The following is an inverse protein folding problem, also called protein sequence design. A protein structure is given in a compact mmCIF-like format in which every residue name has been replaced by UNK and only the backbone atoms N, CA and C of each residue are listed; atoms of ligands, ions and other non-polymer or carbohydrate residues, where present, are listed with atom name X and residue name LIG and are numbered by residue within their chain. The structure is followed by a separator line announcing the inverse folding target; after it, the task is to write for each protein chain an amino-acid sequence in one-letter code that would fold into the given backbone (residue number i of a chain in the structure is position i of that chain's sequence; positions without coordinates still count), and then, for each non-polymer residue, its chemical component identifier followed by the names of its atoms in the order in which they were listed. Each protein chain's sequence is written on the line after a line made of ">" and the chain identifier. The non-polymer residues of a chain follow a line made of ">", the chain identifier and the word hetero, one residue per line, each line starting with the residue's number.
data_IF_665367739403
#
_entry.id   IF_665367739403
#
_cell.length_a   1.000
_cell.length_b   1.000
_cell.length_c   1.000
_cell.angle_alpha   90.00
_cell.angle_beta   90.00
_cell.angle_gamma   90.00
#
_symmetry.space_group_name_H-M   'P 1'
#
loop_
_entity.id
_entity.type
_entity.pdbx_description
1 polymer ?
#
# COMPACT_ATOMS: atom_id res chain seq x y z
N UNK A 1 -16.47 -18.38 -10.02
CA UNK A 1 -17.06 -17.44 -9.99
C UNK A 1 -16.32 -16.41 -8.94
N UNK A 2 -16.06 -16.69 -7.81
CA UNK A 2 -15.77 -15.94 -6.35
C UNK A 2 -14.19 -15.31 -6.46
N UNK A 3 -13.37 -15.95 -7.35
CA UNK A 3 -12.06 -15.78 -7.55
C UNK A 3 -11.84 -14.17 -7.97
N UNK A 4 -12.59 -13.83 -9.27
CA UNK A 4 -12.45 -12.84 -10.34
C UNK A 4 -12.70 -11.76 -9.26
N UNK A 5 -14.10 -11.54 -8.41
CA UNK A 5 -13.98 -10.64 -7.23
C UNK A 5 -13.36 -10.61 -6.23
N UNK A 6 -12.58 -11.15 -5.98
CA UNK A 6 -11.54 -11.43 -4.92
C UNK A 6 -10.26 -10.65 -5.14
N UNK A 7 -10.01 -10.88 -6.50
CA UNK A 7 -8.84 -10.31 -7.18
C UNK A 7 -8.90 -8.76 -7.55
N UNK A 8 -10.09 -8.67 -8.19
CA UNK A 8 -10.64 -7.37 -8.27
C UNK A 8 -10.41 -6.16 -7.12
N UNK A 9 -10.87 -6.74 -5.57
CA UNK A 9 -10.88 -6.37 -4.36
C UNK A 9 -9.68 -5.87 -3.91
N UNK A 10 -8.85 -7.30 -3.95
CA UNK A 10 -7.63 -7.21 -3.87
C UNK A 10 -6.35 -6.03 -4.01
N UNK A 11 -6.74 -6.44 -5.86
CA UNK A 11 -5.86 -4.85 -6.49
C UNK A 11 -6.45 -3.81 -6.18
N UNK A 12 -7.62 -3.31 -6.24
CA UNK A 12 -8.57 -2.07 -5.47
C UNK A 12 -7.96 -1.73 -4.00
N UNK A 13 -7.89 -2.27 -3.20
CA UNK A 13 -7.60 -1.88 -1.68
C UNK A 13 -5.87 -2.27 -1.38
N UNK A 14 -4.98 -2.88 -2.60
CA UNK A 14 -3.73 -2.96 -3.11
C UNK A 14 -3.21 -1.30 -3.35
N UNK A 15 -3.79 -0.99 -4.37
CA UNK A 15 -3.44 0.29 -5.26
C UNK A 15 -4.17 1.73 -4.18
N UNK A 16 -5.02 1.51 -3.40
CA UNK A 16 -5.55 2.65 -2.01
C UNK A 16 -4.24 2.85 -1.51
N UNK A 17 -4.05 1.80 -0.68
CA UNK A 17 -3.28 1.45 -0.07
C UNK A 17 -1.61 1.93 -0.17
N UNK A 18 -1.32 1.86 -1.44
CA UNK A 18 0.35 2.43 -2.64
C UNK A 18 -0.25 3.81 -2.11
N UNK A 19 -1.20 4.45 -3.04
CA UNK A 19 -1.23 5.81 -3.45
C UNK A 19 -1.48 6.47 -2.01
N UNK A 20 -2.23 6.07 -1.09
CA UNK A 20 -2.41 6.62 0.91
C UNK A 20 -0.63 6.69 1.03
N UNK A 21 0.08 5.70 0.97
CA UNK A 21 1.06 5.74 1.78
C UNK A 21 2.30 6.34 0.57
N UNK A 22 2.02 6.69 -0.58
CA UNK A 22 2.86 7.45 -1.28
C UNK A 22 2.70 8.76 -1.62
N UNK A 23 1.71 9.26 -1.02
CA UNK A 23 1.40 10.52 -0.69
C UNK A 23 1.37 11.62 0.60
N UNK A 24 1.49 10.40 1.58
CA UNK A 24 1.42 10.97 2.96
C UNK A 24 2.99 10.68 3.41
N UNK A 25 3.46 9.70 2.84
CA UNK A 25 5.16 9.77 3.16
C UNK A 25 6.25 10.36 2.83
N UNK A 26 5.89 10.83 1.41
CA UNK A 26 6.80 11.96 0.89
C UNK A 26 7.19 13.01 1.49
N UNK A 27 6.30 14.06 2.22
CA UNK A 27 6.18 15.53 2.81
C UNK A 27 7.66 15.01 3.98
N UNK A 28 7.46 14.15 4.17
CA UNK A 28 8.06 13.24 5.59
C UNK A 28 9.66 12.90 5.11
N UNK A 29 9.57 11.81 3.71
CA UNK A 29 10.64 11.71 3.22
C UNK A 29 11.54 12.63 3.03
N UNK A 30 10.78 13.81 2.18
CA UNK A 30 12.22 15.32 1.64
C UNK A 30 12.15 16.28 2.58
N UNK A 31 11.16 16.16 3.55
CA UNK A 31 11.86 17.27 4.62
C UNK A 31 11.91 17.26 5.79
N UNK A 32 11.97 15.72 6.49
CA UNK A 32 12.31 15.50 7.63
C UNK A 32 13.85 14.65 7.53
N UNK A 33 13.43 13.47 6.85
CA UNK A 33 14.59 12.24 6.30
C UNK A 33 15.41 13.20 5.24
N UNK A 34 14.73 13.77 4.59
CA UNK A 34 15.80 15.19 3.40
C UNK A 34 16.32 13.59 2.69
N UNK A 35 15.74 12.38 2.05
CA UNK A 35 16.42 11.76 1.12
C UNK A 35 16.76 12.56 0.07
N UNK A 36 17.79 12.10 -0.73
CA UNK A 36 18.30 12.31 -2.33
C UNK A 36 17.16 12.07 -2.85
N UNK A 37 16.91 12.75 -4.48
CA UNK A 37 16.18 11.82 -5.68
C UNK A 37 16.21 10.62 -5.64
N UNK A 38 17.52 9.60 -5.66
CA UNK A 38 17.74 8.41 -5.95
C UNK A 38 17.35 8.23 -5.29
N UNK A 39 17.30 8.31 -3.71
CA UNK A 39 16.64 7.51 -2.76
C UNK A 39 15.30 7.37 -2.51
N UNK A 40 14.70 8.62 -2.57
CA UNK A 40 13.15 8.63 -2.63
C UNK A 40 12.97 7.60 -4.10
N UNK A 41 12.96 7.85 -4.89
CA UNK A 41 12.69 6.97 -6.44
C UNK A 41 13.07 5.35 -5.68
N UNK A 42 13.96 4.98 -5.52
CA UNK A 42 14.02 3.79 -4.71
C UNK A 42 13.37 3.21 -3.71
N UNK A 43 13.12 4.32 -2.75
CA UNK A 43 12.26 3.79 -1.67
C UNK A 43 10.42 3.76 -2.09
N UNK A 44 10.17 4.58 -2.96
CA UNK A 44 8.86 4.37 -3.83
C UNK A 44 8.88 2.71 -4.41
N UNK A 45 9.51 2.33 -5.11
CA UNK A 45 10.07 0.97 -5.61
C UNK A 45 9.65 0.49 -4.92
N UNK A 46 10.55 0.54 -3.71
CA UNK A 46 10.50 -0.73 -2.71
C UNK A 46 8.57 -0.54 -1.84
N UNK A 47 8.27 0.71 -2.28
CA UNK A 47 6.69 0.94 -1.46
C UNK A 47 5.83 -0.02 -2.26
N UNK A 48 6.00 -0.04 -3.64
CA UNK A 48 5.05 -0.56 -4.71
C UNK A 48 4.82 -2.06 -4.92
N UNK A 49 6.26 -2.56 -4.27
CA UNK A 49 6.18 -3.99 -4.37
C UNK A 49 5.37 -4.31 -2.83
N UNK A 50 6.26 -4.15 -1.76
CA UNK A 50 6.13 -4.72 -0.31
C UNK A 50 4.65 -4.04 0.21
N UNK A 51 3.97 -2.47 0.02
CA UNK A 51 2.78 -1.99 0.76
C UNK A 51 1.32 -2.87 0.08
N UNK A 52 1.72 -2.33 -0.94
CA UNK A 52 -0.14 -3.72 -1.89
C UNK A 52 -0.04 -4.98 -1.13
N UNK A 53 0.82 -5.72 -0.95
CA UNK A 53 0.30 -7.09 0.05
C UNK A 53 -0.59 -7.09 1.39
N UNK A 54 0.30 -5.50 2.13
CA UNK A 54 0.44 -5.73 3.59
C UNK A 54 -1.18 -4.75 3.51
N UNK A 55 -1.46 -4.38 2.47
CA UNK A 55 -3.13 -3.25 2.63
C UNK A 55 -4.24 -4.64 2.22
N UNK A 56 -3.71 -5.07 1.39
CA UNK A 56 -4.55 -6.65 1.33
C UNK A 56 -4.87 -7.74 2.18
N UNK A 57 -3.63 -7.66 2.78
CA UNK A 57 -3.86 -8.80 3.66
C UNK A 57 -4.64 -8.29 5.48
N UNK A 58 -4.07 -6.46 5.66
CA UNK A 58 -4.88 -5.75 6.76
C UNK A 58 -6.58 -6.09 6.41
N UNK A 59 -6.98 -6.12 4.81
CA UNK A 59 -7.92 -5.53 4.60
C UNK A 59 -8.96 -7.41 4.91
N UNK A 60 -8.04 -7.85 4.16
CA UNK A 60 -8.63 -9.56 4.90
C UNK A 60 -8.66 -9.81 6.41
N UNK A 61 -7.74 -9.51 7.47
CA UNK A 61 -8.16 -9.77 8.42
C UNK A 61 -8.97 -8.77 8.73
N UNK A 62 -9.50 -7.43 9.00
CA UNK A 62 -10.51 -7.22 9.40
C UNK A 62 -11.94 -6.93 8.84
N UNK A 63 -11.72 -7.72 7.53
CA UNK A 63 -13.35 -8.45 7.04
C UNK A 63 -13.46 -9.78 7.91
N UNK A 64 -12.22 -10.70 8.36
CA UNK A 64 -13.04 -12.17 9.35
C UNK A 64 -12.54 -11.58 10.53
N UNK A 65 -12.38 -10.32 11.37
CA UNK A 65 -12.36 -9.93 12.36
C UNK A 65 -14.18 -9.47 12.94
N UNK A 66 -14.45 -8.38 11.91
CA UNK A 66 -15.92 -7.90 12.27
C UNK A 66 -16.64 -8.60 11.37
N UNK A 67 -17.03 -9.88 10.78
CA UNK A 67 -17.81 -10.98 11.13
C UNK A 67 -17.97 -11.87 12.27
N UNK A 68 -17.40 -11.74 12.91
CA UNK A 68 -17.80 -12.33 14.73
C UNK A 68 -18.22 -11.16 15.67
#
# INVERSE_FOLDING_TARGET
>A
MIRKEFAKQFAKDALMSFVYWTVMLPPYMLFVVKTTWDQYLAWVGMQAILVPPLGAVFSIIVRRTARR
#
